data_IF_455785598591
#
_entry.id   IF_455785598591
#
_cell.length_a   1.000
_cell.length_b   1.000
_cell.length_c   1.000
_cell.angle_alpha   90.00
_cell.angle_beta   90.00
_cell.angle_gamma   90.00
#
_symmetry.space_group_name_H-M   'P 1'
#
loop_
_entity.id
_entity.type
_entity.pdbx_description
1 polymer ?
#
# COMPACT_ATOMS: atom_id res chain seq x y z
N UNK A 1 -13.20 21.95 -13.78
CA UNK A 1 -12.18 22.03 -12.86
C UNK A 1 -12.72 20.03 -12.79
N UNK A 2 -11.19 19.21 -11.99
CA UNK A 2 -11.44 17.60 -11.97
C UNK A 2 -12.08 17.68 -10.75
N UNK A 3 -13.08 17.41 -10.04
CA UNK A 3 -13.17 17.44 -8.49
C UNK A 3 -12.61 15.84 -8.67
N UNK A 4 -12.43 16.10 -7.27
CA UNK A 4 -11.67 14.07 -6.77
C UNK A 4 -12.24 14.17 -5.22
N UNK A 5 -12.58 12.63 -5.27
CA UNK A 5 -13.57 12.29 -4.05
C UNK A 5 -12.54 11.06 -3.79
N UNK A 6 -12.67 11.14 -2.46
CA UNK A 6 -11.88 10.06 -1.35
C UNK A 6 -12.89 9.73 -0.26
N UNK A 7 -13.55 8.53 -0.43
CA UNK A 7 -14.80 7.94 0.01
C UNK A 7 -14.38 7.05 1.01
N UNK A 8 -14.32 6.25 2.18
CA UNK A 8 -14.41 5.60 2.88
C UNK A 8 -15.37 4.44 3.56
N UNK A 9 -15.55 3.87 2.97
CA UNK A 9 -16.50 2.96 3.90
C UNK A 9 -16.18 2.13 4.12
N UNK A 10 -17.03 2.03 6.02
CA UNK A 10 -17.12 0.82 6.98
C UNK A 10 -17.86 0.16 7.12
N UNK A 11 -18.09 -0.77 6.81
CA UNK A 11 -19.13 -1.73 7.50
C UNK A 11 -18.98 -2.60 8.76
N UNK A 12 -20.14 -2.86 9.19
CA UNK A 12 -19.97 -3.53 10.44
C UNK A 12 -21.64 -4.46 10.47
N UNK A 13 -21.69 -5.05 11.44
CA UNK A 13 -23.24 -5.52 11.97
C UNK A 13 -24.04 -4.64 12.34
N UNK A 14 -24.97 -5.38 11.64
CA UNK A 14 -26.20 -4.17 11.86
C UNK A 14 -26.65 -3.86 13.61
N UNK A 15 -26.24 -4.84 14.01
CA UNK A 15 -26.63 -5.02 15.69
C UNK A 15 -25.26 -4.49 16.37
N UNK A 16 -24.36 -4.12 16.18
CA UNK A 16 -23.16 -4.30 16.83
C UNK A 16 -23.25 -2.38 16.71
N UNK A 17 -23.57 -2.19 17.85
CA UNK A 17 -23.34 -0.37 18.38
C UNK A 17 -21.93 -0.18 19.11
N UNK A 18 -20.86 -0.40 18.69
CA UNK A 18 -19.76 -0.10 18.55
C UNK A 18 -19.35 0.75 17.49
N UNK A 19 -18.75 1.96 17.74
CA UNK A 19 -18.60 3.23 17.66
C UNK A 19 -17.48 2.54 16.32
N UNK A 20 -17.87 3.56 14.79
CA UNK A 20 -17.27 2.54 13.71
C UNK A 20 -15.72 3.51 14.73
N UNK A 21 -14.67 3.09 13.57
CA UNK A 21 -13.49 2.99 14.01
C UNK A 21 -13.14 4.75 13.20
N UNK A 22 -12.33 5.69 14.28
CA UNK A 22 -11.66 6.42 13.77
C UNK A 22 -11.05 6.76 12.02
N UNK A 23 -11.22 7.34 11.46
CA UNK A 23 -10.71 7.21 10.20
C UNK A 23 -10.18 9.46 9.75
N UNK A 24 -8.75 9.44 9.26
CA UNK A 24 -8.38 10.73 9.47
C UNK A 24 -7.58 10.85 8.27
N UNK A 25 -7.96 12.16 7.44
CA UNK A 25 -7.12 12.36 5.91
C UNK A 25 -5.90 12.34 6.55
N UNK A 26 -4.92 11.93 5.29
CA UNK A 26 -3.84 12.56 5.22
C UNK A 26 -3.41 13.33 3.75
N UNK A 27 -2.98 14.46 3.65
CA UNK A 27 -2.64 15.01 2.89
C UNK A 27 -1.25 14.96 2.78
N UNK A 28 -0.34 15.00 1.48
CA UNK A 28 0.72 15.11 1.12
C UNK A 28 1.21 16.01 0.38
N UNK A 29 0.92 17.34 0.37
CA UNK A 29 1.19 18.38 -0.18
C UNK A 29 0.03 18.39 -1.50
N UNK A 30 1.00 18.69 -2.71
CA UNK A 30 0.25 18.70 -3.93
C UNK A 30 0.41 17.30 -4.36
N UNK A 31 0.96 16.33 -4.11
CA UNK A 31 1.38 14.37 -4.75
C UNK A 31 0.54 13.21 -4.30
N UNK A 32 0.10 13.32 -3.15
CA UNK A 32 -0.79 12.52 -2.85
C UNK A 32 -1.89 12.72 -1.84
N UNK A 33 -2.86 12.19 -1.52
CA UNK A 33 -3.74 11.71 -0.31
C UNK A 33 -4.23 10.46 -0.16
N UNK A 34 -5.00 10.37 1.28
CA UNK A 34 -5.46 9.36 1.58
C UNK A 34 -5.81 9.36 2.85
N UNK A 35 -5.72 8.12 3.98
CA UNK A 35 -6.54 8.01 5.16
C UNK A 35 -5.53 7.10 6.00
N UNK A 36 -5.78 7.36 6.96
CA UNK A 36 -5.71 6.81 8.25
C UNK A 36 -6.66 6.18 8.69
N UNK A 37 -6.44 4.85 8.93
CA UNK A 37 -7.90 4.20 9.41
C UNK A 37 -7.51 3.63 10.91
N UNK A 38 -8.28 4.05 12.16
CA UNK A 38 -8.01 3.19 13.18
C UNK A 38 -7.82 1.80 13.42
N UNK A 39 -7.27 1.44 14.28
CA UNK A 39 -7.88 -0.39 14.63
C UNK A 39 -9.52 -0.47 15.04
N UNK A 40 -9.62 -1.61 15.05
CA UNK A 40 -11.19 -1.62 15.91
C UNK A 40 -10.55 -2.04 17.30
N UNK A 41 -9.52 -2.66 17.01
CA UNK A 41 -9.12 -3.30 18.35
C UNK A 41 -7.62 -3.57 18.48
N UNK A 42 -7.02 -3.83 19.87
CA UNK A 42 -5.78 -4.47 20.00
C UNK A 42 -5.33 -5.65 18.57
N UNK A 43 -5.97 -6.00 18.88
CA UNK A 43 -6.08 -7.35 17.64
C UNK A 43 -6.00 -7.55 16.44
N UNK A 44 -6.21 -6.23 15.75
CA UNK A 44 -6.54 -5.92 14.27
C UNK A 44 -5.28 -4.80 14.27
N UNK A 45 -4.49 -4.87 12.79
CA UNK A 45 -3.66 -3.42 12.70
C UNK A 45 -4.60 -1.96 12.01
N UNK A 46 -4.17 -1.24 12.54
CA UNK A 46 -4.27 0.38 11.78
C UNK A 46 -4.15 0.16 10.27
N UNK A 47 -4.25 1.20 9.53
CA UNK A 47 -3.73 0.91 8.39
C UNK A 47 -3.57 2.60 7.67
N UNK A 48 -2.52 2.86 6.66
CA UNK A 48 -2.46 3.82 5.98
C UNK A 48 -2.82 3.69 4.47
N UNK A 49 -3.88 3.84 3.96
CA UNK A 49 -3.75 3.89 2.27
C UNK A 49 -3.41 5.78 1.47
N UNK A 50 -2.42 5.43 1.17
CA UNK A 50 -1.95 6.72 -0.03
C UNK A 50 -2.20 6.64 -1.24
N UNK A 51 -2.85 7.76 -1.98
CA UNK A 51 -3.44 7.20 -3.74
C UNK A 51 -2.44 8.73 -4.07
N UNK A 52 -1.89 8.68 -5.04
CA UNK A 52 -1.43 9.78 -6.61
C UNK A 52 -2.57 10.69 -6.37
N UNK A 53 -2.40 12.06 -6.18
CA UNK A 53 -3.34 12.98 -6.57
C UNK A 53 -3.48 12.93 -7.86
N UNK A 54 -2.57 12.82 -9.17
CA UNK A 54 -2.43 13.14 -10.40
C UNK A 54 -2.46 11.90 -10.70
N UNK A 55 -3.63 11.55 -12.00
CA UNK A 55 -3.43 10.41 -12.62
C UNK A 55 -2.35 9.96 -13.15
N UNK A 56 -1.75 9.22 -12.88
CA UNK A 56 -0.29 8.44 -13.39
C UNK A 56 0.43 7.97 -11.94
N UNK A 57 2.06 7.85 -12.38
CA UNK A 57 2.98 7.82 -11.52
C UNK A 57 3.45 9.29 -10.79
N UNK A 58 3.08 9.16 -9.40
CA UNK A 58 4.06 9.88 -8.18
C UNK A 58 5.74 9.69 -8.55
N UNK A 59 6.28 10.73 -8.83
CA UNK A 59 8.09 10.21 -8.86
C UNK A 59 8.18 11.46 -7.72
N UNK A 60 7.77 12.24 -7.15
CA UNK A 60 8.31 12.73 -5.55
C UNK A 60 8.53 12.10 -4.53
N UNK A 61 9.05 12.57 -3.89
CA UNK A 61 9.04 11.73 -2.37
C UNK A 61 8.10 12.44 -1.74
N UNK A 62 7.68 11.41 -0.70
CA UNK A 62 6.42 11.02 0.09
C UNK A 62 6.52 11.79 1.18
N UNK A 63 5.86 12.48 2.06
CA UNK A 63 5.97 12.77 3.32
C UNK A 63 4.96 12.71 4.07
N UNK A 64 4.48 11.77 4.93
CA UNK A 64 3.42 12.44 5.84
C UNK A 64 3.99 11.78 7.45
N UNK A 65 2.68 12.02 8.16
CA UNK A 65 2.66 12.28 9.56
C UNK A 65 1.18 11.46 9.70
N UNK A 66 2.01 10.34 10.73
CA UNK A 66 0.80 9.53 11.37
C UNK A 66 0.98 9.23 12.84
N UNK A 67 0.03 9.81 13.98
CA UNK A 67 -0.35 9.14 15.14
C UNK A 67 -1.33 8.10 15.56
N UNK A 68 -0.76 7.60 16.39
CA UNK A 68 -1.48 6.25 16.49
C UNK A 68 -0.48 5.03 18.12
N UNK A 69 -1.09 4.20 17.38
CA UNK A 69 -0.60 2.84 18.73
C UNK A 69 -0.49 1.57 17.87
N UNK A 70 0.04 0.77 17.72
CA UNK A 70 0.37 -0.54 17.33
C UNK A 70 0.81 -1.14 15.78
N UNK A 71 0.35 -1.93 15.52
CA UNK A 71 0.71 -2.40 14.13
C UNK A 71 0.15 -1.59 13.52
N UNK A 72 0.72 -0.85 11.76
CA UNK A 72 0.54 -0.54 10.90
C UNK A 72 0.42 -0.94 9.60
N UNK A 73 -0.44 -1.01 8.51
CA UNK A 73 -0.08 -1.66 7.45
C UNK A 73 -0.36 -0.29 6.48
N UNK A 74 0.90 -0.04 5.85
CA UNK A 74 1.05 0.92 4.67
C UNK A 74 1.02 0.71 3.15
N UNK A 75 -0.11 0.98 2.68
CA UNK A 75 -0.50 1.08 1.38
C UNK A 75 -0.35 2.08 0.37
N UNK A 76 0.52 2.10 -0.73
CA UNK A 76 1.30 3.24 -0.97
C UNK A 76 1.21 3.35 -2.53
N UNK A 77 -0.05 3.55 -3.45
CA UNK A 77 -0.33 3.21 -4.43
C UNK A 77 0.35 4.59 -5.42
N UNK A 78 0.17 4.18 -6.59
CA UNK A 78 0.44 5.37 -7.89
C UNK A 78 2.01 5.31 -7.91
N UNK A 79 2.63 4.60 -7.06
CA UNK A 79 4.29 4.74 -7.46
C UNK A 79 4.70 4.33 -8.77
N UNK A 80 5.98 4.37 -9.11
CA UNK A 80 6.71 3.88 -10.09
C UNK A 80 6.54 1.78 -9.90
N UNK A 81 6.28 1.36 -10.98
CA UNK A 81 6.22 -0.51 -10.80
C UNK A 81 7.49 -0.99 -10.93
N UNK A 82 8.28 -1.70 -9.89
CA UNK A 82 9.60 -2.59 -9.99
C UNK A 82 10.28 -1.95 -9.25
N UNK A 83 10.25 -1.13 -8.65
CA UNK A 83 11.29 0.09 -8.28
C UNK A 83 11.41 0.18 -6.72
N UNK A 84 13.05 -0.33 -6.37
CA UNK A 84 13.68 0.20 -4.85
C UNK A 84 12.69 1.32 -4.55
N UNK A 85 12.08 1.42 -2.95
CA UNK A 85 11.94 3.24 -2.07
C UNK A 85 12.59 2.43 -1.05
N UNK A 86 13.39 3.60 -0.75
CA UNK A 86 13.75 3.92 1.15
C UNK A 86 12.46 4.35 1.95
N UNK A 87 12.58 3.77 2.85
CA UNK A 87 11.53 4.63 4.02
C UNK A 87 12.31 5.04 5.00
N UNK A 88 12.04 5.87 5.26
CA UNK A 88 12.87 6.47 6.87
C UNK A 88 11.26 6.40 7.54
N UNK A 89 11.62 6.13 8.98
CA UNK A 89 11.03 6.47 10.23
C UNK A 89 11.37 7.27 11.41
N UNK A 90 10.88 8.49 11.56
CA UNK A 90 11.23 9.06 12.34
C UNK A 90 10.36 9.36 13.51
N UNK A 91 10.68 8.61 14.36
CA UNK A 91 10.15 8.65 15.94
C UNK A 91 11.03 9.42 16.79
N UNK A 92 10.27 10.53 17.24
CA UNK A 92 11.90 11.20 18.30
C UNK A 92 12.76 11.61 18.08
N UNK A 93 13.38 11.46 16.89
CA UNK A 93 14.37 12.08 16.29
C UNK A 93 15.42 10.98 16.12
N UNK A 94 15.12 9.95 16.23
CA UNK A 94 15.83 8.82 15.61
C UNK A 94 14.96 7.76 14.43
N UNK A 95 15.72 7.70 13.45
CA UNK A 95 15.31 7.71 11.92
C UNK A 95 16.04 6.26 11.77
N UNK A 96 14.83 5.16 11.25
CA UNK A 96 14.82 3.76 10.90
C UNK A 96 14.78 4.11 9.41
N UNK A 97 15.84 2.85 8.56
CA UNK A 97 15.68 3.17 7.57
C UNK A 97 15.46 1.56 6.92
N UNK A 98 14.27 1.48 6.32
CA UNK A 98 13.94 0.50 5.49
C UNK A 98 14.00 0.18 4.14
N UNK A 99 14.27 -0.46 3.01
CA UNK A 99 14.21 -0.91 1.69
C UNK A 99 12.99 -1.77 1.13
N UNK A 100 12.02 -1.01 0.27
CA UNK A 100 11.02 -2.20 0.10
C UNK A 100 10.67 -1.54 -1.56
N UNK A 101 10.03 -2.97 -2.24
CA UNK A 101 10.32 -2.47 -3.62
C UNK A 101 8.50 -2.93 -3.78
N UNK A 102 7.89 -1.46 -5.05
CA UNK A 102 7.14 -1.93 -5.49
C UNK A 102 6.92 -2.91 -6.40
N UNK A 103 5.10 -3.57 -6.54
CA UNK A 103 4.29 -4.58 -6.84
C UNK A 103 4.90 -4.09 -8.69
N UNK A 104 5.50 -5.83 -9.06
CA UNK A 104 5.45 -5.56 -10.77
C UNK A 104 4.75 -4.67 -11.71
N UNK A 105 4.77 -4.87 -12.81
CA UNK A 105 3.64 -4.63 -13.94
C UNK A 105 2.85 -5.29 -13.73
N UNK A 106 1.07 -4.80 -13.32
CA UNK A 106 0.39 -5.74 -13.06
C UNK A 106 -0.36 -5.48 -14.82
N UNK A 107 -1.12 -6.30 -15.19
CA UNK A 107 -2.71 -6.48 -16.30
C UNK A 107 -3.59 -6.99 -16.03
N UNK A 108 -4.39 -6.19 -15.86
CA UNK A 108 -5.74 -6.42 -15.61
C UNK A 108 -6.59 -6.75 -17.14
N UNK A 109 -7.67 -7.75 -17.34
CA UNK A 109 -7.92 -8.23 -17.95
C UNK A 109 -9.61 -7.49 -18.13
N UNK A 110 -10.51 -6.82 -19.07
CA UNK A 110 -11.64 -6.11 -19.05
C UNK A 110 -12.44 -7.80 -19.51
N UNK A 111 -13.73 -7.38 -19.08
CA UNK A 111 -14.75 -8.74 -19.29
C UNK A 111 -14.69 -8.93 -21.21
N UNK A 112 -14.90 -8.06 -21.87
CA UNK A 112 -14.22 -8.58 -23.46
C UNK A 112 -12.77 -9.04 -23.51
N UNK A 113 -11.56 -9.47 -22.62
CA UNK A 113 -10.66 -9.74 -22.54
C UNK A 113 -9.34 -9.25 -23.29
N UNK A 114 -9.74 -7.60 -23.03
CA UNK A 114 -8.87 -6.17 -23.37
C UNK A 114 -7.80 -6.22 -22.27
N UNK A 115 -6.12 -6.66 -22.45
CA UNK A 115 -5.50 -6.63 -21.45
C UNK A 115 -4.92 -5.16 -21.60
N UNK A 116 -4.73 -4.15 -20.45
CA UNK A 116 -4.81 -3.16 -19.95
C UNK A 116 -3.57 -3.17 -19.06
N UNK A 117 -2.28 -2.79 -19.24
CA UNK A 117 -1.36 -2.48 -18.34
C UNK A 117 -1.35 -1.46 -17.12
N UNK A 118 -1.14 -1.93 -16.50
CA UNK A 118 -1.25 -0.96 -14.79
C UNK A 118 -0.21 -0.30 -15.07
N UNK A 119 0.15 1.34 -15.09
CA UNK A 119 1.32 1.44 -15.15
C UNK A 119 2.02 1.98 -14.00
N UNK A 120 1.21 2.03 -13.04
CA UNK A 120 1.97 2.19 -11.26
C UNK A 120 1.73 1.12 -10.75
N UNK A 121 2.56 1.18 -9.73
CA UNK A 121 3.01 -0.04 -8.25
C UNK A 121 2.44 0.62 -6.99
N UNK A 122 2.09 -0.63 -6.20
CA UNK A 122 1.91 -0.16 -5.04
C UNK A 122 2.95 -0.81 -4.03
N UNK A 123 3.16 -0.35 -3.02
CA UNK A 123 4.21 -0.44 -2.37
C UNK A 123 3.92 -0.85 -0.60
N UNK A 124 4.00 -1.92 -0.34
CA UNK A 124 3.59 -2.24 0.79
C UNK A 124 4.52 -2.82 2.30
N UNK A 125 4.17 -2.20 3.25
CA UNK A 125 5.20 -2.38 4.53
C UNK A 125 3.98 -2.15 5.81
N UNK A 126 4.75 -2.36 7.23
CA UNK A 126 4.37 -2.43 8.06
C UNK A 126 4.94 -2.05 9.16
N UNK A 127 4.46 -1.58 10.28
CA UNK A 127 5.73 -0.89 11.16
C UNK A 127 5.10 -0.65 12.72
N UNK A 128 5.54 -0.42 13.68
CA UNK A 128 4.36 -0.34 15.06
C UNK A 128 4.92 0.77 15.85
N UNK A 129 3.44 1.88 15.43
CA UNK A 129 3.38 3.07 15.85
C UNK A 129 3.57 3.32 17.61
N UNK A 130 4.02 4.45 17.96
CA UNK A 130 4.03 4.74 19.52
C UNK A 130 4.50 6.05 19.25
N UNK A 131 3.00 6.78 19.30
CA UNK A 131 2.87 8.10 19.47
C UNK A 131 3.03 8.65 17.54
N UNK A 132 3.40 10.05 17.37
CA UNK A 132 3.24 10.25 16.03
C UNK A 132 4.86 9.84 15.08
N UNK A 133 4.56 9.94 14.62
CA UNK A 133 5.61 8.96 13.49
C UNK A 133 5.63 10.05 11.83
N UNK A 134 6.75 10.25 11.63
CA UNK A 134 6.83 10.93 10.34
C UNK A 134 7.42 10.23 9.33
N UNK A 135 6.74 9.56 8.84
CA UNK A 135 7.48 8.99 7.43
C UNK A 135 7.91 9.65 6.50
N UNK A 136 8.88 9.19 5.22
CA UNK A 136 9.66 9.90 4.22
C UNK A 136 9.65 8.55 3.57
N UNK A 137 8.99 8.46 2.19
CA UNK A 137 9.58 7.60 1.56
C UNK A 137 10.31 8.20 -0.05
N UNK A 138 11.50 8.01 -0.67
CA UNK A 138 12.18 8.45 -1.53
C UNK A 138 13.05 6.97 -2.52
N UNK A 139 12.15 7.08 -3.48
CA UNK A 139 13.10 6.12 -4.68
C UNK A 139 14.39 6.02 -4.67
N UNK A 140 14.98 5.16 -4.44
CA UNK A 140 16.10 4.68 -4.51
C UNK A 140 17.13 4.61 -5.67
N UNK A 141 16.22 4.04 -6.91
CA UNK A 141 16.70 4.23 -8.47
C UNK A 141 16.85 2.48 -8.68
N UNK A 142 17.21 1.89 -7.68
CA UNK A 142 17.94 0.24 -8.22
C UNK A 142 16.16 -0.29 -9.01
N UNK A 143 15.98 -0.82 -9.90
CA UNK A 143 14.88 -1.51 -10.34
C UNK A 143 15.41 -3.36 -9.79
N UNK A 144 14.82 -4.04 -9.16
CA UNK A 144 14.59 -5.33 -8.88
C UNK A 144 14.74 -5.96 -9.80
N UNK A 145 15.64 -6.65 -11.10
CA UNK A 145 15.74 -7.09 -12.25
C UNK A 145 15.77 -9.01 -11.72
N UNK A 146 15.43 -9.31 -10.87
CA UNK A 146 15.19 -10.29 -10.09
C UNK A 146 13.81 -10.74 -10.58
N UNK A 147 13.46 -11.44 -11.06
CA UNK A 147 12.53 -12.21 -11.51
C UNK A 147 11.80 -12.89 -10.36
N UNK A 148 10.58 -12.85 -10.36
CA UNK A 148 10.04 -13.75 -9.12
C UNK A 148 10.33 -15.30 -9.45
N UNK A 149 10.13 -15.99 -8.36
CA UNK A 149 10.64 -17.27 -8.79
C UNK A 149 9.53 -17.98 -9.77
N UNK A 150 9.81 -18.62 -10.51
CA UNK A 150 8.85 -19.41 -11.46
C UNK A 150 7.76 -20.29 -10.74
N UNK A 151 6.73 -19.78 -10.36
CA UNK A 151 5.48 -20.46 -9.91
C UNK A 151 5.68 -22.24 -10.20
N UNK A 152 5.74 -22.87 -9.34
CA UNK A 152 5.89 -24.24 -9.66
C UNK A 152 4.20 -24.65 -9.42
N UNK A 153 3.60 -24.55 -10.95
CA UNK A 153 2.33 -24.70 -11.31
C UNK A 153 1.93 -26.36 -10.61
N UNK A 154 0.95 -25.98 -10.34
CA UNK A 154 0.05 -26.95 -9.87
C UNK A 154 0.44 -28.57 -10.26
N UNK A 155 1.27 -29.41 -10.12
CA UNK A 155 1.35 -30.33 -10.51
C UNK A 155 0.32 -31.44 -10.04
N UNK A 156 -0.44 -31.70 -11.20
CA UNK A 156 -1.25 -32.74 -11.07
C UNK A 156 -0.48 -33.73 -11.26
N UNK A 157 -0.55 -34.70 -10.67
CA UNK A 157 0.23 -35.89 -10.89
C UNK A 157 -0.62 -36.69 -11.39
N UNK A 158 -0.63 -37.17 -12.65
CA UNK A 158 -1.30 -38.16 -13.69
C UNK A 158 -0.36 -39.56 -13.24
N UNK A 159 -1.47 -39.99 -12.10
CA UNK A 159 -1.17 -41.70 -12.39
C UNK A 159 -1.25 -42.24 -13.58
N UNK A 160 -0.29 -42.47 -14.16
CA UNK A 160 -0.13 -43.34 -15.42
C UNK A 160 -0.35 -44.93 -14.71
N UNK A 161 -0.88 -45.66 -14.38
CA UNK A 161 -1.12 -47.12 -14.45
C UNK A 161 -2.23 -47.37 -14.68
N UNK A 162 -2.02 -48.04 -16.67
CA UNK A 162 -1.81 -48.97 -17.17
C UNK A 162 -3.16 -50.41 -16.59
N UNK A 163 -3.88 -50.47 -17.75
CA UNK A 163 -4.32 -52.06 -17.32
C UNK A 163 -3.70 -53.10 -17.92
#
# INVERSE_FOLDING_TARGET
SDERFLNVFQTADANNVSSMVATSLIEVGSTMQGVFIERENAGRPNYVVLFSKEHGINNNTVTYNVDGSGLVRHIITGLEPHTTYEIEDALGGNATVISKVTEPVMQSWDYKGVATVIKTGTLYFETTLSGNHRFKITKSGQQDTTPPAVPSGLKINSSSGKK
#
